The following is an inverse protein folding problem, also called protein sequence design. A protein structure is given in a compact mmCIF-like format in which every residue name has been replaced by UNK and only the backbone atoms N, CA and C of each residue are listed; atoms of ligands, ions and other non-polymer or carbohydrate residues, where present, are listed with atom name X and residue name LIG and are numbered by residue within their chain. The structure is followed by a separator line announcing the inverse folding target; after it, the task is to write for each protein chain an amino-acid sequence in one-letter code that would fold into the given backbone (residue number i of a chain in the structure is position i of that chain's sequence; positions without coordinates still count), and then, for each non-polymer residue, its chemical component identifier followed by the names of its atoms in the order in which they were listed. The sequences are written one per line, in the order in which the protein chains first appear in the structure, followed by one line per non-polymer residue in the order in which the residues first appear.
data_IF_060572840777
#
_entry.id   IF_060572840777
#
_cell.length_a   1.000
_cell.length_b   1.000
_cell.length_c   1.000
_cell.angle_alpha   90.00
_cell.angle_beta   90.00
_cell.angle_gamma   90.00
#
_symmetry.space_group_name_H-M   'P 1'
#
loop_
_entity.id
_entity.type
_entity.pdbx_description
1 polymer ?
#
# COMPACT_ATOMS: atom_id res chain seq x y z
N UNK A 1 -15.82 2.52 -16.76
CA UNK A 1 -15.30 2.97 -15.74
C UNK A 1 -14.22 4.04 -16.21
N UNK A 2 -14.34 4.71 -15.32
CA UNK A 2 -13.44 5.94 -15.45
C UNK A 2 -11.74 5.56 -15.21
N UNK A 3 -10.99 6.50 -15.89
CA UNK A 3 -9.41 6.38 -15.43
C UNK A 3 -8.96 5.90 -14.70
N UNK A 4 -9.44 6.72 -13.60
CA UNK A 4 -9.22 6.93 -12.37
C UNK A 4 -9.27 5.39 -11.43
N UNK A 5 -10.76 4.89 -11.88
CA UNK A 5 -11.37 3.62 -11.36
C UNK A 5 -10.52 2.60 -11.59
N UNK A 6 -9.76 2.37 -13.04
CA UNK A 6 -8.87 1.58 -13.73
C UNK A 6 -7.73 1.79 -12.96
N UNK A 7 -6.70 2.88 -12.71
CA UNK A 7 -5.70 3.06 -11.58
C UNK A 7 -6.21 2.45 -10.62
N UNK A 8 -7.17 2.55 -9.54
CA UNK A 8 -7.33 1.89 -8.41
C UNK A 8 -7.22 0.29 -8.18
N UNK A 9 -8.09 -0.17 -9.28
CA UNK A 9 -8.48 -1.31 -9.91
C UNK A 9 -7.05 -1.88 -10.17
N UNK A 10 -6.19 -1.58 -10.53
CA UNK A 10 -4.76 -1.74 -10.99
C UNK A 10 -3.94 -2.11 -10.16
N UNK A 11 -4.16 -0.92 -8.88
CA UNK A 11 -3.06 -0.97 -7.46
C UNK A 11 -3.71 -1.99 -7.05
N UNK A 12 -4.45 -2.01 -6.68
CA UNK A 12 -5.84 -3.25 -6.05
C UNK A 12 -4.93 -4.63 -6.56
N UNK A 13 -4.88 -4.73 -7.60
CA UNK A 13 -4.22 -6.14 -8.15
C UNK A 13 -3.45 -6.29 -8.05
N UNK A 14 -2.06 -5.30 -8.43
CA UNK A 14 -0.70 -5.16 -7.74
C UNK A 14 -0.66 -5.43 -6.22
N UNK A 15 -1.23 -5.17 -5.63
CA UNK A 15 -0.80 -5.30 -4.12
C UNK A 15 -0.91 -6.87 -3.73
N UNK A 16 -2.27 -6.92 -4.60
CA UNK A 16 -2.75 -8.38 -3.58
C UNK A 16 -1.80 -9.67 -4.41
N UNK A 17 -1.29 -8.81 -5.61
CA UNK A 17 -0.38 -10.17 -6.21
C UNK A 17 1.09 -10.16 -5.71
N UNK A 18 1.64 -8.96 -5.08
CA UNK A 18 2.60 -8.80 -4.53
C UNK A 18 2.54 -9.56 -3.24
N UNK A 19 1.70 -9.47 -2.19
CA UNK A 19 1.20 -10.41 -1.10
C UNK A 19 1.54 -11.75 -1.58
N UNK A 20 0.65 -12.20 -2.36
CA UNK A 20 0.84 -13.79 -2.77
C UNK A 20 2.50 -14.19 -2.90
N UNK A 21 3.10 -13.19 -3.55
CA UNK A 21 4.13 -13.29 -4.12
C UNK A 21 4.97 -13.13 -3.12
N UNK A 22 5.18 -12.39 -2.39
CA UNK A 22 6.12 -12.48 -0.72
C UNK A 22 5.62 -13.77 0.00
N UNK A 23 4.85 -14.06 0.17
CA UNK A 23 3.98 -15.39 1.04
C UNK A 23 4.68 -16.75 0.79
N UNK A 24 4.85 -16.98 -1.11
CA UNK A 24 5.51 -18.19 -1.74
C UNK A 24 6.68 -17.84 -1.49
N UNK A 25 7.87 -16.69 -1.84
CA UNK A 25 9.05 -16.45 -1.89
C UNK A 25 9.33 -15.99 -3.42
N UNK A 26 8.46 -16.22 -4.28
CA UNK A 26 8.18 -15.84 -5.44
C UNK A 26 9.31 -14.09 -6.05
N UNK A 27 10.46 -14.07 -5.49
CA UNK A 27 10.83 -12.69 -5.57
C UNK A 27 10.49 -11.71 -6.96
N UNK A 28 10.85 -12.35 -7.74
CA UNK A 28 10.74 -11.64 -9.21
C UNK A 28 9.11 -11.31 -9.45
N UNK A 29 8.23 -12.27 -9.46
CA UNK A 29 6.86 -11.47 -9.58
C UNK A 29 6.73 -10.36 -8.20
N UNK A 30 7.02 -10.64 -7.31
CA UNK A 30 6.96 -9.73 -6.07
C UNK A 30 7.46 -8.45 -6.68
N UNK A 31 8.59 -8.36 -7.15
CA UNK A 31 9.36 -6.78 -7.47
C UNK A 31 8.70 -6.72 -8.83
N UNK A 32 8.37 -7.53 -10.08
CA UNK A 32 7.54 -6.76 -10.86
C UNK A 32 6.20 -6.14 -10.27
N UNK A 33 5.43 -6.64 -9.18
CA UNK A 33 4.62 -5.60 -8.79
C UNK A 33 4.41 -4.99 -7.94
N UNK A 34 5.71 -4.22 -7.26
CA UNK A 34 6.10 -3.61 -6.74
C UNK A 34 6.68 -2.45 -7.79
N UNK A 35 7.13 -2.90 -8.71
CA UNK A 35 7.17 -1.57 -9.63
C UNK A 35 6.13 -0.99 -10.54
N UNK A 36 5.34 -2.17 -10.17
CA UNK A 36 3.54 -1.44 -10.76
C UNK A 36 2.65 -0.85 -9.71
N UNK A 37 3.26 -1.10 -8.14
CA UNK A 37 1.96 -0.08 -7.31
C UNK A 37 3.12 1.04 -7.17
N UNK A 38 4.41 1.30 -7.53
CA UNK A 38 5.05 2.58 -7.44
C UNK A 38 4.63 3.31 -8.85
N UNK A 39 4.68 2.89 -9.93
CA UNK A 39 4.58 3.43 -11.07
C UNK A 39 2.78 3.89 -10.91
N UNK A 40 2.02 3.51 -10.70
CA UNK A 40 0.43 3.70 -10.04
C UNK A 40 0.27 4.88 -8.94
N UNK A 41 1.32 4.93 -7.93
CA UNK A 41 1.38 5.88 -7.47
C UNK A 41 1.90 7.00 -7.33
N UNK A 42 2.96 6.68 -8.16
CA UNK A 42 3.75 7.94 -8.91
C UNK A 42 2.79 8.65 -9.46
N UNK A 43 1.64 8.02 -10.91
CA UNK A 43 0.82 8.92 -11.53
C UNK A 43 -0.52 9.45 -10.65
N UNK A 44 -0.80 8.65 -9.66
CA UNK A 44 -2.09 9.12 -8.53
C UNK A 44 -1.46 10.45 -8.13
N UNK A 45 -0.12 10.58 -7.80
CA UNK A 45 0.22 11.24 -6.64
C UNK A 45 0.74 12.87 -7.72
N UNK A 46 1.08 12.77 -9.04
CA UNK A 46 1.27 13.76 -10.17
C UNK A 46 -0.04 14.21 -10.88
N UNK A 47 -0.97 13.48 -10.39
CA UNK A 47 -2.65 13.88 -10.89
C UNK A 47 -2.83 14.79 -9.58
N UNK A 48 -2.69 14.72 -8.50
CA UNK A 48 -2.74 15.73 -7.55
C UNK A 48 -3.36 14.73 -6.24
N UNK A 49 -3.61 15.63 -4.91
CA UNK A 49 -3.60 15.33 -3.55
C UNK A 49 -5.35 14.80 -3.45
N UNK A 50 -6.80 14.89 -4.42
CA UNK A 50 -7.45 14.25 -4.88
C UNK A 50 -7.49 12.92 -5.34
N UNK A 51 -6.23 12.55 -6.44
CA UNK A 51 -6.60 11.53 -6.50
C UNK A 51 -5.88 10.08 -6.27
N UNK A 52 -4.78 10.79 -5.46
CA UNK A 52 -4.41 9.74 -4.54
C UNK A 52 -4.66 9.38 -3.26
N UNK A 53 -5.68 10.30 -2.57
CA UNK A 53 -6.83 10.06 -1.64
C UNK A 53 -7.62 9.30 -1.88
N UNK A 54 -8.07 8.67 -3.25
CA UNK A 54 -8.72 7.59 -3.64
C UNK A 54 -8.48 6.09 -3.08
N UNK A 55 -7.00 6.15 -3.15
CA UNK A 55 -6.73 4.77 -2.27
C UNK A 55 -7.13 4.83 -1.32
N UNK A 56 -7.44 5.79 -0.24
CA UNK A 56 -8.74 5.48 0.99
C UNK A 56 -9.56 4.24 0.99
N UNK A 57 -9.89 4.26 -0.17
CA UNK A 57 -11.28 2.97 -0.33
C UNK A 57 -10.60 1.84 -0.14
N UNK A 58 -9.09 1.77 -0.56
CA UNK A 58 -8.60 0.27 -0.07
C UNK A 58 -8.11 0.07 1.17
N UNK A 59 -7.51 0.91 2.12
CA UNK A 59 -7.88 0.39 3.71
C UNK A 59 -8.25 -0.62 4.29
N UNK A 60 -9.67 -0.75 4.22
CA UNK A 60 -10.66 -1.40 4.24
C UNK A 60 -10.75 -2.70 3.72
N UNK A 61 -9.83 -2.64 2.59
CA UNK A 61 -9.71 -4.03 1.47
C UNK A 61 -9.94 -5.45 2.72
N UNK A 62 -10.74 -6.18 2.07
CA UNK A 62 -10.49 -7.68 2.66
C UNK A 62 -9.62 -8.47 2.80
N UNK A 63 -8.27 -8.02 1.51
CA UNK A 63 -7.11 -8.62 1.36
C UNK A 63 -6.08 -7.57 2.48
N UNK A 64 -5.59 -8.22 3.63
CA UNK A 64 -4.34 -6.91 4.51
C UNK A 64 -3.13 -6.78 3.36
N UNK A 65 -2.66 -7.69 2.43
CA UNK A 65 -1.78 -7.09 1.53
C UNK A 65 -1.98 -5.67 1.22
N UNK A 66 -3.42 -5.85 0.10
CA UNK A 66 -3.98 -4.28 -0.30
C UNK A 66 -3.85 -3.12 0.55
N UNK A 67 -4.91 -3.61 2.01
CA UNK A 67 -4.53 -2.47 3.18
C UNK A 67 -2.96 -2.11 3.43
N UNK A 68 -2.67 -2.65 3.83
CA UNK A 68 -1.37 -2.45 4.32
C UNK A 68 -0.39 -1.51 3.03
N UNK A 69 -0.62 -1.89 1.91
CA UNK A 69 0.51 -0.99 0.88
C UNK A 69 -0.52 0.58 0.51
N UNK A 70 -2.22 0.18 0.35
CA UNK A 70 -2.71 1.58 0.53
C UNK A 70 -2.48 2.56 1.58
N UNK A 71 -2.78 1.85 3.05
CA UNK A 71 -1.96 2.59 4.12
C UNK A 71 -0.99 3.46 4.13
N UNK A 72 0.09 2.43 3.94
CA UNK A 72 1.57 2.87 3.57
C UNK A 72 1.90 3.96 3.05
N UNK A 73 1.37 3.85 1.31
CA UNK A 73 1.40 4.96 0.64
C UNK A 73 0.22 6.37 1.11
N UNK A 74 -0.29 6.23 1.97
CA UNK A 74 -1.17 7.15 2.67
C UNK A 74 -1.10 8.36 3.63
N UNK A 75 -0.17 7.45 3.95
CA UNK A 75 0.62 8.28 4.99
C UNK A 75 0.96 9.62 5.49
N UNK A 76 1.17 10.27 4.34
CA UNK A 76 1.46 11.89 4.35
C UNK A 76 0.02 12.65 3.76
N UNK A 77 -1.04 11.51 3.47
CA UNK A 77 -2.00 12.27 3.13
C UNK A 77 -3.37 11.97 4.24
N UNK A 78 -3.52 10.84 4.82
CA UNK A 78 -4.74 10.89 5.71
C UNK A 78 -3.90 9.81 6.76
N UNK A 79 -3.01 10.43 7.74
CA UNK A 79 -2.10 9.90 8.16
C UNK A 79 -3.02 8.83 9.27
N UNK A 80 -4.66 10.13 10.11
CA UNK A 80 -4.48 9.16 11.09
C UNK A 80 -5.25 7.41 10.58
N UNK A 81 -5.84 8.23 9.74
CA UNK A 81 -6.52 6.10 8.80
C UNK A 81 -5.73 5.41 8.65
N UNK A 82 -4.53 5.71 7.86
CA UNK A 82 -3.81 5.20 7.91
C UNK A 82 -2.81 3.89 8.59
N UNK A 83 -2.48 4.82 9.83
CA UNK A 83 -2.06 4.61 10.86
C UNK A 83 -2.43 3.38 11.67
N UNK A 84 -4.05 3.91 12.08
CA UNK A 84 -4.90 2.87 12.31
C UNK A 84 -4.95 1.65 11.51
N UNK A 85 -4.77 1.50 10.39
CA UNK A 85 -4.61 0.17 9.36
C UNK A 85 -3.39 -0.28 9.66
N UNK A 86 -2.23 0.08 9.40
CA UNK A 86 -1.12 -0.41 9.50
C UNK A 86 -1.20 -1.37 11.37
N UNK A 87 -1.52 -0.55 11.94
CA UNK A 87 -1.61 -0.87 13.40
C UNK A 87 -2.23 -2.26 13.86
N UNK A 88 -3.29 -1.96 13.05
CA UNK A 88 -4.63 -3.62 12.91
C UNK A 88 -3.80 -4.10 12.30
N UNK A 89 -2.86 -4.28 11.14
CA UNK A 89 -1.80 -5.41 10.10
C UNK A 89 -0.94 -5.33 10.84
N UNK A 90 -0.26 -4.85 12.09
CA UNK A 90 0.86 -4.65 12.78
C UNK A 90 0.74 -5.59 13.81
N UNK A 91 -0.70 -6.30 14.52
CA UNK A 91 -0.79 -7.31 15.35
C UNK A 91 -1.10 -8.53 14.80
N UNK A 92 -1.00 -8.45 13.67
CA UNK A 92 -0.62 -10.52 12.57
C UNK A 92 0.51 -10.86 12.98
N UNK A 93 0.45 -11.94 12.81
CA UNK A 93 1.96 -13.04 12.77
C UNK A 93 1.93 -12.55 11.17
N UNK A 94 3.72 -12.90 11.08
CA UNK A 94 4.05 -13.24 9.63
C UNK A 94 5.04 -11.84 9.46
N UNK A 95 5.10 -12.58 8.08
CA UNK A 95 5.87 -11.31 7.09
C UNK A 95 5.11 -10.26 7.23
N UNK A 96 3.76 -9.98 6.82
CA UNK A 96 2.99 -8.71 6.90
C UNK A 96 2.74 -7.72 7.89
N UNK A 97 2.73 -8.39 9.09
CA UNK A 97 2.24 -8.31 10.19
C UNK A 97 3.48 -7.00 10.21
N UNK A 98 4.95 -8.42 10.55
CA UNK A 98 6.20 -7.65 10.30
C UNK A 98 6.31 -6.12 9.49
N UNK A 99 6.20 -6.22 8.57
CA UNK A 99 6.01 -5.34 7.32
C UNK A 99 5.43 -3.57 8.04
N UNK A 100 4.06 -4.34 8.11
CA UNK A 100 2.69 -2.82 8.90
C UNK A 100 3.94 -2.03 9.92
N UNK A 101 4.03 -3.15 11.21
CA UNK A 101 5.44 -2.64 12.24
C UNK A 101 6.41 -1.67 11.82
N UNK A 102 7.59 -2.65 11.04
CA UNK A 102 8.62 -1.62 10.70
C UNK A 102 7.86 -0.07 9.61
N UNK A 103 7.35 -0.24 8.63
CA UNK A 103 6.87 0.98 8.21
C UNK A 103 6.25 1.92 8.81
N UNK A 104 5.58 1.62 10.29
CA UNK A 104 5.03 2.55 10.96
C UNK A 104 6.08 2.97 12.16
N UNK A 105 7.17 2.34 12.63
CA UNK A 105 8.17 2.64 13.26
C UNK A 105 9.12 3.88 12.05
N UNK A 106 9.15 3.42 11.01
CA UNK A 106 10.26 4.16 9.76
C UNK A 106 9.54 5.37 9.24
N UNK A 107 8.05 5.42 9.58
CA UNK A 107 7.07 6.50 9.72
C UNK A 107 7.62 7.78 11.08
N UNK A 108 7.34 7.26 12.20
CA UNK A 108 7.34 7.72 13.27
C UNK A 108 9.06 8.31 13.41
N UNK A 109 9.73 7.94 13.29
CA UNK A 109 11.28 8.33 13.05
C UNK A 109 11.24 9.05 11.87
N UNK A 110 10.62 9.32 11.19
CA UNK A 110 10.53 10.64 10.11
C UNK A 110 11.80 10.21 9.05
N UNK A 111 11.77 8.43 9.00
CA UNK A 111 12.95 7.90 8.18
C UNK A 111 12.24 7.49 6.97
N UNK A 112 10.89 7.01 6.81
CA UNK A 112 10.33 6.91 5.47
C UNK A 112 10.33 7.54 4.81
N UNK A 113 11.03 7.43 3.23
CA UNK A 113 10.94 7.84 1.64
C UNK A 113 9.84 6.98 0.95
N UNK A 114 8.83 7.76 0.65
CA UNK A 114 8.15 7.33 -0.37
C UNK A 114 8.32 7.98 -1.63
N UNK A 115 8.73 6.83 -2.26
CA UNK A 115 8.48 7.38 -3.88
C UNK A 115 8.02 7.66 -4.56
#
# INVERSE_FOLDING_TARGET
MDDLEKQIAHYRQAALLHGRATSTGAYQAGNQQYDQLAKVYAALKNQGTAAIALLGSLVQDEDDSVACWSATHLLPYQELQAVATLTRIAATSGILGLTASITLQEWQAGRLKLG
#
